data_IF_835845869923
#
_entry.id   IF_835845869923
#
_cell.length_a   1.000
_cell.length_b   1.000
_cell.length_c   1.000
_cell.angle_alpha   90.00
_cell.angle_beta   90.00
_cell.angle_gamma   90.00
#
_symmetry.space_group_name_H-M   'P 1'
#
loop_
_entity.id
_entity.type
_entity.pdbx_description
1 polymer ?
#
# COMPACT_ATOMS: atom_id res chain seq x y z
N UNK A 1 -36.72 -39.67 -41.45
CA UNK A 1 -38.44 -38.80 -40.88
C UNK A 1 -37.29 -37.89 -40.12
N UNK A 2 -38.18 -36.64 -40.31
CA UNK A 2 -38.68 -35.58 -39.73
C UNK A 2 -37.53 -34.87 -38.61
N UNK A 3 -37.24 -34.22 -39.36
CA UNK A 3 -36.12 -32.58 -38.40
C UNK A 3 -37.33 -31.83 -37.43
N UNK A 4 -36.83 -31.31 -36.39
CA UNK A 4 -37.16 -30.31 -35.92
C UNK A 4 -35.84 -29.85 -34.83
N UNK A 5 -34.83 -28.63 -34.97
CA UNK A 5 -35.14 -26.94 -35.07
C UNK A 5 -35.78 -26.07 -34.02
N UNK A 6 -35.05 -25.54 -33.55
CA UNK A 6 -34.76 -24.31 -32.51
C UNK A 6 -35.63 -23.24 -33.55
N UNK A 7 -36.31 -22.35 -32.83
CA UNK A 7 -36.31 -20.66 -32.73
C UNK A 7 -37.08 -19.95 -31.91
N UNK A 8 -36.57 -18.42 -31.60
CA UNK A 8 -36.79 -17.79 -30.19
C UNK A 8 -38.25 -17.00 -31.19
N UNK A 9 -39.01 -16.47 -30.02
CA UNK A 9 -39.42 -14.89 -30.87
C UNK A 9 -40.63 -14.24 -29.29
N UNK A 10 -41.02 -13.34 -28.94
CA UNK A 10 -40.84 -12.43 -28.18
C UNK A 10 -42.35 -12.01 -27.83
N UNK A 11 -41.89 -11.19 -26.31
CA UNK A 11 -43.61 -10.74 -25.92
C UNK A 11 -43.16 -9.56 -25.24
N UNK A 12 -43.55 -8.28 -25.36
CA UNK A 12 -43.47 -6.92 -24.45
C UNK A 12 -44.00 -6.29 -23.43
N UNK A 13 -43.59 -5.41 -23.13
CA UNK A 13 -43.99 -5.04 -21.70
C UNK A 13 -45.56 -4.30 -22.23
N UNK A 14 -46.00 -4.50 -20.77
CA UNK A 14 -46.62 -3.00 -20.04
C UNK A 14 -47.80 -3.38 -19.19
N UNK A 15 -47.25 -3.12 -17.24
CA UNK A 15 -48.52 -2.49 -16.44
C UNK A 15 -47.53 -1.81 -15.84
N UNK A 16 -47.59 -0.19 -16.07
CA UNK A 16 -46.94 0.85 -15.00
C UNK A 16 -47.95 0.88 -14.19
N UNK A 17 -47.55 0.49 -12.70
CA UNK A 17 -47.92 1.51 -11.63
C UNK A 17 -47.69 2.81 -11.17
N UNK A 18 -48.94 3.23 -11.53
CA UNK A 18 -48.78 5.15 -10.95
C UNK A 18 -50.15 5.20 -9.81
N UNK A 19 -49.85 6.57 -9.13
CA UNK A 19 -50.08 6.11 -7.54
C UNK A 19 -51.38 6.68 -7.80
N UNK A 20 -52.04 6.64 -6.41
CA UNK A 20 -53.59 7.15 -5.94
C UNK A 20 -54.38 6.26 -6.25
N UNK A 21 -54.56 5.95 -4.54
CA UNK A 21 -56.07 5.70 -4.10
C UNK A 21 -57.23 4.86 -4.62
N UNK A 22 -58.36 4.38 -3.38
CA UNK A 22 -58.42 2.76 -3.41
C UNK A 22 -59.35 2.22 -3.75
N UNK A 23 -59.53 0.74 -3.75
CA UNK A 23 -60.50 -0.19 -4.83
C UNK A 23 -62.01 0.07 -3.13
N UNK A 24 -62.96 -0.09 -4.21
CA UNK A 24 -64.32 -0.52 -3.44
C UNK A 24 -65.12 -1.07 -4.18
N UNK A 25 -66.04 -2.38 -3.69
CA UNK A 25 -66.53 -3.01 -4.40
C UNK A 25 -66.78 -4.40 -3.92
N UNK A 26 -67.70 -4.70 -2.97
CA UNK A 26 -69.04 -5.56 -2.20
C UNK A 26 -67.50 -7.01 -2.31
N UNK A 27 -68.24 -7.79 -1.48
CA UNK A 27 -67.89 -9.02 -0.46
C UNK A 27 -68.46 -10.10 -1.63
N UNK A 28 -68.40 -11.71 -0.90
CA UNK A 28 -69.36 -12.04 0.34
C UNK A 28 -68.22 -12.49 1.35
N UNK A 29 -68.58 -12.55 2.73
CA UNK A 29 -67.50 -13.44 3.38
C UNK A 29 -67.83 -15.44 4.31
N UNK A 30 -66.34 -15.58 3.58
CA UNK A 30 -66.34 -16.74 4.26
C UNK A 30 -65.26 -16.63 5.48
N UNK A 31 -66.04 -17.65 6.32
CA UNK A 31 -65.27 -18.10 7.49
C UNK A 31 -64.00 -18.49 6.68
N UNK A 32 -62.80 -17.57 7.69
CA UNK A 32 -62.00 -18.07 7.24
C UNK A 32 -61.03 -18.51 8.53
N UNK A 33 -60.81 -19.89 9.11
CA UNK A 33 -59.71 -19.99 10.59
C UNK A 33 -58.62 -19.16 10.74
N UNK A 34 -58.38 -19.04 11.85
CA UNK A 34 -57.61 -18.28 12.37
C UNK A 34 -56.28 -19.07 11.68
N UNK A 35 -55.23 -18.45 10.92
CA UNK A 35 -53.85 -18.61 10.70
C UNK A 35 -53.23 -18.92 12.03
N UNK A 36 -53.07 -20.44 11.94
CA UNK A 36 -52.11 -21.03 12.94
C UNK A 36 -50.87 -20.37 12.56
N UNK A 37 -49.93 -19.61 13.44
CA UNK A 37 -48.82 -19.22 13.29
C UNK A 37 -47.78 -20.43 14.01
N UNK A 38 -47.15 -20.90 13.19
CA UNK A 38 -45.67 -21.34 13.31
C UNK A 38 -44.94 -20.82 13.76
N UNK A 39 -44.37 -20.73 14.67
CA UNK A 39 -43.15 -19.94 14.65
C UNK A 39 -41.93 -20.81 13.70
N UNK A 40 -41.57 -19.76 12.82
CA UNK A 40 -40.49 -20.14 12.37
C UNK A 40 -39.20 -19.84 13.33
N UNK A 41 -38.44 -21.06 13.83
CA UNK A 41 -37.15 -20.42 14.20
C UNK A 41 -36.19 -19.66 14.22
N UNK A 42 -36.02 -18.77 15.01
CA UNK A 42 -35.70 -17.29 14.59
C UNK A 42 -34.05 -17.63 13.51
N UNK A 43 -33.89 -17.14 12.49
CA UNK A 43 -32.51 -16.56 11.86
C UNK A 43 -31.33 -17.16 13.09
N UNK A 44 -30.40 -17.59 12.78
CA UNK A 44 -29.46 -17.39 14.28
C UNK A 44 -28.16 -16.34 13.48
N UNK A 45 -28.27 -14.84 14.05
CA UNK A 45 -27.20 -14.10 14.02
C UNK A 45 -26.19 -14.68 14.64
N UNK A 46 -25.30 -14.89 12.92
CA UNK A 46 -24.02 -15.55 13.73
C UNK A 46 -23.11 -14.17 13.91
N UNK A 47 -23.35 -13.93 15.46
CA UNK A 47 -22.75 -12.91 16.17
C UNK A 47 -21.21 -12.66 15.25
N UNK A 48 -20.77 -11.44 14.61
CA UNK A 48 -19.96 -10.99 13.89
C UNK A 48 -18.38 -10.73 14.60
N UNK A 49 -17.90 -11.46 15.67
CA UNK A 49 -16.91 -10.66 16.37
C UNK A 49 -15.91 -10.45 15.83
N UNK A 50 -16.15 -8.66 16.18
CA UNK A 50 -15.21 -8.31 15.66
C UNK A 50 -14.00 -7.96 16.54
N UNK A 51 -12.97 -8.60 16.24
CA UNK A 51 -11.51 -8.75 16.62
C UNK A 51 -11.26 -7.06 16.32
N UNK A 52 -11.32 -6.82 17.56
CA UNK A 52 -10.45 -5.23 17.70
C UNK A 52 -9.46 -5.26 17.10
N UNK A 53 -8.39 -4.86 16.12
CA UNK A 53 -7.36 -5.23 15.95
C UNK A 53 -6.60 -4.15 16.70
N UNK A 54 -6.03 -3.93 17.68
CA UNK A 54 -4.99 -3.10 18.43
C UNK A 54 -3.95 -2.82 17.38
N UNK A 55 -3.78 -1.56 16.97
CA UNK A 55 -3.22 -1.01 16.34
C UNK A 55 -1.43 -1.08 16.92
N UNK A 56 -0.60 -1.99 15.98
CA UNK A 56 1.14 -1.73 16.36
C UNK A 56 2.11 -0.58 16.18
N UNK A 57 2.34 0.05 17.68
CA UNK A 57 3.21 0.76 17.09
C UNK A 57 4.50 1.12 16.03
N UNK A 58 4.52 2.16 15.09
CA UNK A 58 5.53 1.91 14.19
C UNK A 58 6.55 1.49 14.78
N UNK A 59 7.56 0.47 14.18
CA UNK A 59 8.80 0.20 14.13
C UNK A 59 9.80 1.16 14.06
N UNK A 60 11.18 2.00 14.74
CA UNK A 60 11.46 3.09 14.55
C UNK A 60 12.77 2.99 14.13
N UNK A 61 13.43 2.44 12.73
CA UNK A 61 14.48 2.33 12.73
C UNK A 61 15.26 3.42 12.53
N UNK A 62 16.38 3.26 13.44
CA UNK A 62 17.73 4.57 13.64
C UNK A 62 18.58 3.98 12.79
N UNK A 63 20.00 4.97 11.57
CA UNK A 63 20.73 4.73 11.26
C UNK A 63 21.62 5.83 11.40
N UNK A 64 22.96 5.47 11.23
CA UNK A 64 23.99 6.71 11.44
C UNK A 64 24.94 6.26 9.94
N UNK A 65 25.42 7.18 9.83
CA UNK A 65 26.65 7.02 8.50
C UNK A 65 27.61 8.32 8.70
N UNK A 66 29.24 7.66 8.18
CA UNK A 66 30.09 8.94 7.91
C UNK A 66 30.67 8.73 6.73
N UNK A 67 31.38 10.19 6.70
CA UNK A 67 32.51 9.89 5.46
C UNK A 67 33.09 11.45 5.45
N UNK A 68 34.36 11.24 5.45
CA UNK A 68 35.75 11.78 5.70
C UNK A 68 35.92 12.75 4.35
N UNK A 69 36.51 13.74 4.11
CA UNK A 69 36.73 14.86 3.26
C UNK A 69 37.74 13.91 2.45
N UNK A 70 37.27 14.26 1.20
CA UNK A 70 38.23 13.81 0.11
C UNK A 70 39.71 14.54 -0.18
N UNK A 71 41.06 13.77 -0.01
CA UNK A 71 42.21 13.79 -0.15
C UNK A 71 42.55 14.57 -0.81
N UNK A 72 41.91 14.73 -1.95
CA UNK A 72 42.66 15.30 -3.23
C UNK A 72 43.17 16.95 -3.34
N UNK A 73 44.01 17.57 -4.48
CA UNK A 73 44.46 19.12 -4.29
C UNK A 73 43.46 19.57 -4.65
N UNK A 74 42.39 19.47 -5.59
CA UNK A 74 42.03 20.66 -6.66
C UNK A 74 40.64 21.31 -5.79
N UNK A 75 39.49 20.65 -4.68
CA UNK A 75 38.54 20.69 -4.00
C UNK A 75 38.65 21.92 -3.75
N UNK A 76 37.64 22.86 -3.38
CA UNK A 76 37.68 24.02 -2.42
C UNK A 76 37.22 23.94 -1.45
N UNK A 77 37.25 24.43 -0.23
CA UNK A 77 36.95 23.57 1.14
C UNK A 77 35.02 23.53 1.21
N UNK A 78 34.02 24.50 0.28
CA UNK A 78 32.33 24.31 -0.14
C UNK A 78 32.80 22.90 -0.59
N UNK A 79 33.66 22.43 -1.75
CA UNK A 79 32.94 21.46 -2.10
C UNK A 79 32.96 20.37 -1.53
N UNK A 80 34.81 20.11 -0.39
CA UNK A 80 34.72 19.24 -0.01
C UNK A 80 33.79 19.21 0.97
N UNK A 81 33.47 20.22 1.29
CA UNK A 81 32.30 20.20 2.78
C UNK A 81 30.48 18.96 2.25
N UNK A 82 30.31 20.03 1.14
CA UNK A 82 29.19 19.53 0.19
C UNK A 82 29.87 18.01 0.20
N UNK A 83 30.75 17.39 -0.39
CA UNK A 83 30.79 15.78 -0.66
C UNK A 83 30.89 15.29 0.33
N UNK A 84 31.70 15.50 1.61
CA UNK A 84 31.29 14.91 2.90
C UNK A 84 30.09 14.84 3.42
N UNK A 85 29.89 15.90 3.31
CA UNK A 85 27.96 15.81 3.88
C UNK A 85 27.38 14.76 3.15
N UNK A 86 27.33 14.93 1.55
CA UNK A 86 26.42 14.13 0.90
C UNK A 86 26.85 12.46 0.93
N UNK A 87 28.37 12.17 1.07
CA UNK A 87 28.61 10.67 1.21
C UNK A 87 28.39 10.33 2.74
N UNK A 88 28.46 11.27 3.75
CA UNK A 88 27.94 10.72 5.03
C UNK A 88 26.31 10.26 5.04
N UNK A 89 25.55 11.07 4.30
CA UNK A 89 24.44 10.83 4.02
C UNK A 89 24.03 9.37 3.29
N UNK A 90 24.72 9.23 1.94
CA UNK A 90 24.68 7.63 1.48
C UNK A 90 24.96 6.49 2.78
N UNK A 91 26.36 6.56 3.18
CA UNK A 91 26.69 5.50 3.92
C UNK A 91 25.66 5.29 4.85
N UNK A 92 25.11 6.39 5.52
CA UNK A 92 23.70 6.37 6.79
C UNK A 92 22.51 5.68 5.90
N UNK A 93 22.42 6.09 4.65
CA UNK A 93 20.95 5.34 4.10
C UNK A 93 21.40 4.29 3.73
N UNK A 94 22.48 3.31 3.22
CA UNK A 94 22.99 2.20 3.08
C UNK A 94 23.11 1.59 4.46
N UNK A 95 23.59 1.78 5.89
CA UNK A 95 23.29 0.99 7.17
C UNK A 95 22.00 0.91 7.28
N UNK A 96 20.83 2.07 6.90
CA UNK A 96 19.83 1.72 7.03
C UNK A 96 19.41 0.43 6.39
N UNK A 97 19.20 1.11 4.79
CA UNK A 97 19.00 -0.58 4.30
C UNK A 97 19.05 -1.67 4.56
N UNK A 98 20.61 -2.02 4.98
CA UNK A 98 20.96 -3.32 5.58
C UNK A 98 20.04 -3.29 6.98
N UNK A 99 20.15 -2.85 7.89
CA UNK A 99 18.79 -2.65 9.22
C UNK A 99 17.71 -3.36 8.80
N UNK A 100 16.99 -2.39 7.52
CA UNK A 100 15.71 -2.81 6.87
C UNK A 100 15.77 -4.32 6.40
N UNK A 101 16.55 -4.90 5.78
CA UNK A 101 16.53 -5.82 5.25
C UNK A 101 17.08 -7.21 5.87
N UNK A 102 17.02 -6.76 7.53
CA UNK A 102 17.30 -7.60 8.37
C UNK A 102 16.40 -7.81 9.20
N UNK A 103 15.17 -7.10 9.18
CA UNK A 103 14.13 -6.72 9.76
C UNK A 103 13.78 -8.08 9.67
N UNK A 104 13.32 -9.44 10.48
CA UNK A 104 12.54 -10.60 11.05
C UNK A 104 11.04 -10.01 10.99
N UNK A 105 10.31 -10.60 10.02
CA UNK A 105 8.39 -10.55 9.76
C UNK A 105 7.77 -11.40 10.70
N UNK A 106 8.30 -12.60 10.60
CA UNK A 106 7.60 -13.71 11.20
C UNK A 106 8.65 -14.88 11.47
N UNK A 107 8.46 -15.90 12.51
CA UNK A 107 9.21 -16.75 13.14
C UNK A 107 10.29 -17.39 12.06
N UNK A 108 10.28 -17.29 10.68
CA UNK A 108 10.43 -18.26 10.32
C UNK A 108 10.91 -17.67 8.64
N UNK A 109 10.29 -16.29 8.75
CA UNK A 109 10.63 -15.23 6.88
C UNK A 109 11.10 -13.95 7.66
N UNK A 110 12.30 -13.65 6.48
CA UNK A 110 12.99 -12.34 7.13
C UNK A 110 12.37 -11.70 5.63
N UNK A 111 12.61 -10.17 5.56
CA UNK A 111 12.28 -9.59 4.38
C UNK A 111 13.44 -9.50 3.46
N UNK A 112 14.93 -10.25 4.23
CA UNK A 112 15.78 -10.62 2.82
C UNK A 112 14.95 -12.16 2.23
N UNK A 113 15.17 -12.67 2.79
CA UNK A 113 14.39 -13.82 1.89
C UNK A 113 12.90 -13.50 0.96
N UNK A 114 12.57 -12.91 1.82
CA UNK A 114 10.78 -12.43 0.96
C UNK A 114 11.38 -11.51 -0.60
N UNK A 115 12.36 -11.15 -0.18
CA UNK A 115 12.58 -9.58 -1.46
C UNK A 115 14.06 -10.68 -2.39
N UNK A 116 14.45 -11.52 -1.92
CA UNK A 116 15.05 -12.72 -2.55
C UNK A 116 14.36 -13.57 -3.77
N UNK A 117 13.05 -13.75 -3.02
CA UNK A 117 11.93 -14.71 -3.70
C UNK A 117 11.08 -13.72 -4.68
N UNK A 118 11.07 -12.13 -4.45
CA UNK A 118 10.20 -11.72 -5.73
C UNK A 118 11.09 -10.16 -5.60
N UNK A 119 10.76 -9.97 -7.17
CA UNK A 119 11.04 -8.63 -7.71
C UNK A 119 10.12 -7.74 -7.20
N UNK A 120 8.91 -7.57 -7.10
CA UNK A 120 7.57 -7.34 -6.84
C UNK A 120 8.00 -6.13 -4.81
N UNK A 121 8.58 -7.57 -4.27
CA UNK A 121 8.68 -6.92 -2.43
C UNK A 121 10.04 -6.39 -2.61
N UNK A 122 10.69 -6.44 -3.74
CA UNK A 122 12.60 -5.92 -3.48
C UNK A 122 11.63 -4.76 -3.87
N UNK A 123 11.02 -4.15 -4.95
CA UNK A 123 10.87 -2.75 -5.44
C UNK A 123 10.29 -2.17 -4.25
N UNK A 124 9.13 -2.96 -3.89
CA UNK A 124 8.58 -1.78 -3.07
C UNK A 124 9.10 -1.43 -1.22
N UNK A 125 10.19 -2.66 -0.93
CA UNK A 125 10.93 -2.28 0.37
C UNK A 125 11.77 -1.07 -0.42
N UNK A 126 12.42 -1.32 -1.53
CA UNK A 126 13.31 0.38 -1.56
C UNK A 126 12.81 1.56 -2.09
N UNK A 127 11.16 1.10 -3.19
CA UNK A 127 10.35 2.74 -2.62
C UNK A 127 10.08 3.46 -0.76
N UNK A 128 10.36 2.12 -0.19
CA UNK A 128 9.80 2.67 1.26
C UNK A 128 11.13 3.15 1.61
N UNK A 129 12.52 2.79 1.45
CA UNK A 129 13.74 3.26 1.76
C UNK A 129 13.96 4.86 1.51
N UNK A 130 12.82 5.11 0.34
CA UNK A 130 13.06 6.62 -0.09
C UNK A 130 12.63 7.13 0.88
N UNK A 131 11.71 6.82 1.42
CA UNK A 131 11.18 7.29 2.42
C UNK A 131 11.88 8.04 3.93
N UNK A 132 13.27 7.63 3.89
CA UNK A 132 13.79 7.94 4.99
C UNK A 132 13.95 9.28 5.20
N UNK A 133 14.07 9.63 6.53
CA UNK A 133 14.02 11.04 7.00
C UNK A 133 15.32 11.29 7.69
N UNK A 134 16.20 12.58 7.65
CA UNK A 134 17.84 12.67 7.90
C UNK A 134 17.03 13.54 9.30
N UNK A 135 17.59 12.94 10.57
CA UNK A 135 17.39 13.30 12.24
C UNK A 135 18.57 14.39 12.51
N UNK A 136 19.41 14.08 12.09
CA UNK A 136 21.04 14.97 12.26
C UNK A 136 21.79 14.88 11.27
N UNK A 137 22.87 16.39 10.93
CA UNK A 137 23.42 16.21 10.29
C UNK A 137 25.01 16.79 10.63
N UNK A 138 25.90 16.64 10.75
CA UNK A 138 26.94 17.67 11.95
C UNK A 138 28.11 17.23 11.18
N UNK A 139 29.21 18.35 11.48
CA UNK A 139 30.41 18.08 10.66
C UNK A 139 31.56 17.98 12.45
N UNK A 140 32.43 16.82 12.40
CA UNK A 140 33.36 16.55 13.38
C UNK A 140 34.26 17.79 13.08
N UNK A 141 35.49 17.48 14.49
CA UNK A 141 36.67 18.24 14.55
C UNK A 141 37.82 17.99 13.13
N UNK A 142 37.49 16.65 12.59
CA UNK A 142 38.43 16.38 11.83
C UNK A 142 38.28 16.65 10.65
N UNK A 143 36.64 16.77 10.54
CA UNK A 143 36.21 17.45 8.70
C UNK A 143 35.20 16.49 8.61
N UNK A 144 35.31 15.27 8.91
CA UNK A 144 34.51 14.38 8.74
C UNK A 144 33.02 14.88 8.91
N UNK A 145 31.84 14.26 7.94
CA UNK A 145 30.43 14.00 8.44
C UNK A 145 30.13 13.34 8.91
N UNK A 146 28.95 13.41 10.19
CA UNK A 146 27.79 12.44 10.70
C UNK A 146 26.91 12.84 10.60
N UNK A 147 26.23 11.82 9.77
CA UNK A 147 24.93 11.85 8.95
C UNK A 147 23.89 10.27 9.90
N UNK A 148 22.67 11.22 10.71
CA UNK A 148 21.30 10.54 11.43
C UNK A 148 20.11 10.29 10.43
N UNK A 149 20.07 9.10 10.65
CA UNK A 149 18.52 8.77 9.45
C UNK A 149 17.86 7.96 10.10
N UNK A 150 16.29 8.26 10.01
CA UNK A 150 15.32 7.69 10.51
C UNK A 150 14.09 6.66 9.31
N UNK A 151 13.94 5.63 9.47
CA UNK A 151 12.62 5.67 8.91
C UNK A 151 11.79 4.72 10.27
N UNK A 152 10.58 5.28 9.87
CA UNK A 152 9.09 4.46 10.76
C UNK A 152 8.49 3.90 9.71
N UNK A 153 8.54 2.21 10.50
CA UNK A 153 8.05 1.21 9.79
C UNK A 153 7.33 1.10 10.10
N UNK A 154 5.72 1.40 9.52
CA UNK A 154 4.40 2.03 9.90
C UNK A 154 3.72 -0.08 9.50
N UNK A 155 2.72 0.17 10.43
CA UNK A 155 2.29 -1.51 10.48
C UNK A 155 1.91 -1.89 8.54
N UNK A 156 1.51 -1.19 8.56
CA UNK A 156 1.13 -1.64 6.86
C UNK A 156 2.86 -2.43 6.20
N UNK A 157 3.55 -1.72 5.84
CA UNK A 157 4.61 -1.97 5.52
C UNK A 157 4.75 -3.73 6.10
N UNK A 158 4.43 -4.37 7.24
CA UNK A 158 4.46 -5.77 7.69
C UNK A 158 4.03 -6.59 7.20
N UNK A 159 2.67 -5.46 6.58
CA UNK A 159 1.53 -6.83 6.11
C UNK A 159 1.89 -6.43 4.13
N UNK A 160 2.36 -5.42 4.13
CA UNK A 160 2.84 -5.79 2.70
C UNK A 160 4.05 -6.36 2.20
N UNK A 161 4.81 -7.06 3.17
CA UNK A 161 5.94 -7.49 2.99
C UNK A 161 5.82 -9.44 3.30
N UNK A 162 4.45 -9.54 3.97
CA UNK A 162 4.66 -10.62 4.59
C UNK A 162 4.29 -11.72 3.67
N UNK A 163 3.78 -11.40 2.29
CA UNK A 163 3.91 -12.54 1.41
C UNK A 163 3.62 -11.51 0.08
N UNK A 164 3.97 -12.50 -1.22
CA UNK A 164 3.51 -11.51 -2.65
C UNK A 164 1.94 -11.04 -3.06
N UNK A 165 1.29 -12.12 -2.49
CA UNK A 165 -0.42 -12.19 -2.28
C UNK A 165 -0.63 -11.09 -1.61
N UNK A 166 -0.01 -10.38 -0.14
CA UNK A 166 -0.47 -9.67 0.40
C UNK A 166 -0.22 -7.78 -0.17
N UNK A 167 0.95 -8.11 -0.70
CA UNK A 167 1.05 -6.74 -1.47
C UNK A 167 0.41 -6.31 -2.71
N UNK A 168 0.10 -7.64 -4.00
CA UNK A 168 -0.75 -7.39 -4.56
C UNK A 168 -2.28 -7.06 -4.04
N UNK A 169 -3.10 -7.95 -3.53
CA UNK A 169 -4.27 -7.96 -3.03
C UNK A 169 -4.59 -6.74 -2.14
N UNK A 170 -3.58 -5.95 -1.20
CA UNK A 170 -3.74 -5.08 -0.44
C UNK A 170 -3.65 -3.62 -1.42
N UNK A 171 -4.57 -2.68 -1.35
CA UNK A 171 -4.59 -1.83 -2.16
C UNK A 171 -3.64 -0.63 -1.12
N UNK A 172 -3.46 -0.42 0.01
CA UNK A 172 -2.31 0.21 0.81
C UNK A 172 -1.04 -0.51 0.63
N UNK A 173 -0.82 -1.57 0.21
CA UNK A 173 0.72 -1.63 -0.23
C UNK A 173 0.92 -1.24 -1.72
N UNK A 174 0.33 -0.99 -2.21
CA UNK A 174 0.83 0.63 -3.71
C UNK A 174 1.22 2.09 -3.23
N UNK A 175 2.53 1.48 -2.84
CA UNK A 175 3.20 2.83 -2.84
C UNK A 175 2.85 3.96 -4.10
N UNK A 176 2.42 4.80 -3.83
CA UNK A 176 1.63 5.64 -4.88
C UNK A 176 2.89 6.43 -4.94
N UNK A 177 4.00 6.03 -5.41
CA UNK A 177 5.40 6.48 -5.38
C UNK A 177 5.09 6.57 -6.47
N UNK A 178 4.68 7.71 -7.48
CA UNK A 178 4.34 8.38 -8.34
C UNK A 178 5.75 8.60 -9.75
N UNK A 179 6.96 8.17 -9.30
CA UNK A 179 7.95 8.23 -9.98
C UNK A 179 7.08 7.74 -11.57
N UNK A 180 6.80 8.47 -12.39
CA UNK A 180 6.13 8.03 -13.93
C UNK A 180 7.43 7.07 -14.15
N UNK A 181 7.84 6.38 -14.17
CA UNK A 181 9.28 5.61 -14.94
C UNK A 181 8.48 5.68 -16.09
N UNK A 182 8.07 5.94 -16.98
CA UNK A 182 7.57 6.14 -18.46
C UNK A 182 8.34 5.01 -19.03
N UNK A 183 7.71 3.79 -19.81
CA UNK A 183 8.06 2.61 -19.98
C UNK A 183 8.46 3.11 -21.31
N UNK A 184 9.77 2.67 -21.88
CA UNK A 184 10.41 3.09 -23.62
C UNK A 184 9.74 3.15 -24.52
N UNK A 185 9.24 4.08 -24.61
CA UNK A 185 7.92 4.28 -25.80
C UNK A 185 7.02 4.88 -25.64
N UNK A 186 7.14 6.29 -24.64
CA UNK A 186 6.50 7.69 -24.44
C UNK A 186 7.43 8.77 -24.67
N UNK A 187 7.45 9.70 -25.53
CA UNK A 187 7.81 11.08 -25.60
C UNK A 187 6.88 11.86 -24.85
N UNK A 188 7.61 12.15 -23.54
CA UNK A 188 7.22 13.21 -22.44
C UNK A 188 8.22 13.26 -21.94
N UNK A 189 9.52 13.70 -22.09
CA UNK A 189 10.45 14.59 -21.30
C UNK A 189 10.08 16.07 -20.40
N UNK A 190 9.96 15.51 -18.97
CA UNK A 190 9.31 16.90 -17.89
C UNK A 190 10.34 17.92 -18.13
N UNK A 191 10.38 18.78 -18.86
CA UNK A 191 11.70 19.99 -19.00
C UNK A 191 11.34 21.10 -17.82
N UNK A 192 11.64 20.92 -16.75
CA UNK A 192 11.92 21.60 -15.78
C UNK A 192 12.77 20.77 -14.36
N UNK A 193 13.80 20.75 -14.57
CA UNK A 193 15.19 21.18 -13.32
C UNK A 193 16.26 21.72 -12.99
N UNK A 194 17.04 22.72 -14.16
CA UNK A 194 17.85 23.48 -14.33
C UNK A 194 17.64 24.75 -15.23
N UNK A 195 17.11 25.57 -14.57
CA UNK A 195 17.88 26.95 -15.14
C UNK A 195 18.21 27.98 -13.86
N UNK A 196 19.52 27.58 -13.46
CA UNK A 196 20.01 28.99 -12.70
C UNK A 196 20.24 30.07 -13.42
N UNK A 197 19.52 31.24 -13.07
CA UNK A 197 19.62 32.05 -13.66
C UNK A 197 20.94 32.99 -13.06
#
# INVERSE_FOLDING_TARGET
MVLAACTHTPFTMTKSCTASSPCVGSAPSTMIAAPQYQATPAPTVKETEIIEVMPREPIIVRSTGYSAPPTGKSFSRSQNRLMTMRGSKIDALRNLAERVYGVEINANNSVSNMIAQSDEIRAYVDAYLVGAKVVSQRELEDGTFETVVELALQQNFRQCVSSVEALRSNPNCLTKNSYKVSAPGSNQIPTSFYSVQ
#
